data_IF_376271057732
#
_entry.id   IF_376271057732
#
_cell.length_a   1.000
_cell.length_b   1.000
_cell.length_c   1.000
_cell.angle_alpha   90.00
_cell.angle_beta   90.00
_cell.angle_gamma   90.00
#
_symmetry.space_group_name_H-M   'P 1'
#
loop_
_entity.id
_entity.type
_entity.pdbx_description
1 polymer ?
#
# COMPACT_ATOMS: atom_id res chain seq x y z
N UNK A 1 -12.96 31.70 -9.63
CA UNK A 1 -12.21 31.50 -8.37
C UNK A 1 -11.48 29.92 -8.12
N UNK A 2 -10.27 30.84 -8.52
CA UNK A 2 -9.32 29.49 -8.36
C UNK A 2 -9.43 29.07 -7.01
N UNK A 3 -9.28 27.62 -6.65
CA UNK A 3 -9.15 26.80 -5.73
C UNK A 3 -7.92 27.23 -5.02
N UNK A 4 -6.79 28.16 -5.56
CA UNK A 4 -5.70 29.10 -4.81
C UNK A 4 -6.08 30.06 -3.63
N UNK A 5 -7.20 30.50 -3.81
CA UNK A 5 -7.42 31.81 -3.43
C UNK A 5 -7.83 31.15 -1.53
N UNK A 6 -8.67 30.10 -1.43
CA UNK A 6 -9.00 29.60 -0.38
C UNK A 6 -8.34 28.56 0.62
N UNK A 7 -7.49 28.20 0.56
CA UNK A 7 -6.66 26.66 1.21
C UNK A 7 -5.28 27.80 1.39
N UNK A 8 -5.05 27.34 2.50
CA UNK A 8 -3.44 27.64 2.75
C UNK A 8 -2.44 26.79 1.84
N UNK A 9 -1.68 27.43 1.40
CA UNK A 9 -0.39 26.71 0.73
C UNK A 9 0.09 25.19 1.27
N UNK A 10 0.66 25.52 2.76
CA UNK A 10 0.83 24.30 3.43
C UNK A 10 -0.36 23.14 3.80
N UNK A 11 -1.74 23.67 3.65
CA UNK A 11 -3.07 23.27 3.92
C UNK A 11 -3.07 21.85 2.40
N UNK A 12 -2.49 22.50 1.81
CA UNK A 12 -2.73 21.69 -0.06
C UNK A 12 -1.51 21.07 0.19
N UNK A 13 -0.07 21.42 0.47
CA UNK A 13 1.05 20.48 0.35
C UNK A 13 1.02 19.54 1.51
N UNK A 14 0.61 19.58 2.22
CA UNK A 14 -0.18 18.22 3.23
C UNK A 14 -1.31 17.60 2.91
N UNK A 15 -1.92 17.52 1.95
CA UNK A 15 -2.64 17.20 1.39
C UNK A 15 -2.72 16.27 0.22
N UNK A 16 -1.76 17.14 -0.61
CA UNK A 16 -1.41 16.55 -2.08
C UNK A 16 0.22 15.51 -1.63
N UNK A 17 0.80 15.60 -0.92
CA UNK A 17 1.92 14.72 -0.44
C UNK A 17 1.63 14.21 0.61
N UNK A 18 1.55 14.25 1.88
CA UNK A 18 1.14 13.69 3.10
C UNK A 18 -0.21 13.01 2.90
N UNK A 19 -1.36 13.53 1.89
CA UNK A 19 -2.42 12.79 2.01
C UNK A 19 -3.43 13.15 3.12
N UNK A 20 -2.85 14.04 4.02
CA UNK A 20 -3.70 14.54 5.70
C UNK A 20 -4.69 15.51 4.69
N UNK A 21 -5.65 15.50 5.27
CA UNK A 21 -7.48 16.15 5.22
C UNK A 21 -6.87 17.33 6.29
N UNK A 22 -7.83 18.17 6.07
CA UNK A 22 -7.06 19.71 6.65
C UNK A 22 -8.14 19.45 8.00
N UNK A 23 -7.84 19.70 8.92
CA UNK A 23 -8.47 18.94 10.13
C UNK A 23 -9.40 19.30 10.94
N UNK A 24 -10.59 19.92 10.28
CA UNK A 24 -11.27 20.44 10.32
C UNK A 24 -12.64 19.49 9.81
N UNK A 25 -11.84 18.09 9.13
CA UNK A 25 -12.84 16.75 8.20
C UNK A 25 -12.41 15.42 9.20
N UNK A 26 -13.88 15.00 9.61
CA UNK A 26 -13.83 13.83 10.57
C UNK A 26 -14.25 12.93 9.41
N UNK A 27 -14.00 11.50 9.60
CA UNK A 27 -14.32 10.62 8.73
C UNK A 27 -15.70 10.62 8.23
N UNK A 28 -16.60 10.31 9.11
CA UNK A 28 -17.75 10.57 9.04
C UNK A 28 -18.45 12.18 8.34
N UNK A 29 -18.09 13.13 8.45
CA UNK A 29 -18.10 14.10 7.18
C UNK A 29 -17.26 14.40 5.73
N UNK A 30 -16.54 13.56 5.91
CA UNK A 30 -15.66 13.07 4.77
C UNK A 30 -16.36 11.97 3.67
N UNK A 31 -17.29 11.32 4.32
CA UNK A 31 -18.26 10.31 3.79
C UNK A 31 -19.34 11.03 3.32
N UNK A 32 -19.64 11.60 4.22
CA UNK A 32 -21.12 12.55 3.53
C UNK A 32 -20.88 13.50 2.84
N UNK A 33 -19.94 14.23 2.50
CA UNK A 33 -19.24 15.30 1.86
C UNK A 33 -18.82 14.50 -0.05
N UNK A 34 -18.46 12.90 0.17
CA UNK A 34 -18.03 12.38 -1.03
C UNK A 34 -19.10 11.82 -1.26
N UNK A 35 -20.14 11.11 -0.30
CA UNK A 35 -21.20 10.09 -0.86
C UNK A 35 -20.59 8.28 -0.96
N UNK A 36 -21.83 7.60 -0.36
CA UNK A 36 -20.85 6.05 -0.14
C UNK A 36 -20.43 5.35 -0.93
N UNK A 37 -20.76 5.73 -2.20
CA UNK A 37 -20.25 5.38 -3.55
C UNK A 37 -18.69 5.77 -3.40
N UNK A 38 -18.26 6.78 -3.50
CA UNK A 38 -16.50 7.29 -3.67
C UNK A 38 -15.81 7.01 -2.15
N UNK A 39 -16.65 7.05 -1.21
CA UNK A 39 -15.94 6.37 0.12
C UNK A 39 -15.81 5.44 0.14
N UNK A 40 -16.68 3.91 -0.43
CA UNK A 40 -16.38 2.67 -0.46
C UNK A 40 -15.06 2.71 -1.53
N UNK A 41 -14.89 3.32 -2.53
CA UNK A 41 -13.91 3.24 -3.34
C UNK A 41 -12.62 3.61 -2.67
N UNK A 42 -12.45 4.81 -1.52
CA UNK A 42 -11.97 5.18 -1.48
C UNK A 42 -10.90 4.32 -0.10
N UNK A 43 -12.19 3.23 0.57
CA UNK A 43 -11.33 2.42 2.01
C UNK A 43 -10.90 0.90 0.88
N UNK A 44 -11.70 0.69 -0.43
CA UNK A 44 -11.10 -0.38 -1.08
C UNK A 44 -9.13 0.01 -1.75
N UNK A 45 -9.36 1.30 -1.95
CA UNK A 45 -7.61 1.98 -2.57
C UNK A 45 -7.18 2.08 -0.94
N UNK A 46 -7.39 2.48 0.13
CA UNK A 46 -7.05 2.20 0.99
C UNK A 46 -6.25 1.19 2.03
N UNK A 47 -7.26 0.36 1.76
CA UNK A 47 -6.96 -1.32 2.17
C UNK A 47 -6.10 -2.14 1.57
N UNK A 48 -6.56 -2.29 -0.03
CA UNK A 48 -6.42 -3.04 -0.71
C UNK A 48 -5.09 -2.51 -2.01
N UNK A 49 -4.24 -1.00 -1.39
CA UNK A 49 -3.81 -0.89 -1.73
C UNK A 49 -2.52 -0.54 -1.07
N UNK A 50 -2.90 1.06 -0.12
CA UNK A 50 -2.01 1.49 1.34
C UNK A 50 -1.57 0.68 2.13
N UNK A 51 -2.53 -0.19 2.57
CA UNK A 51 -2.38 -0.80 3.67
C UNK A 51 -1.56 -2.05 3.29
N UNK A 52 -1.71 -2.83 1.63
CA UNK A 52 -0.75 -3.51 0.78
C UNK A 52 0.47 -3.89 1.11
N UNK A 53 0.77 -2.26 0.32
CA UNK A 53 1.84 -2.13 0.59
C UNK A 53 3.09 -1.85 1.79
N UNK A 54 2.14 -1.04 2.37
CA UNK A 54 3.02 -0.81 4.22
C UNK A 54 3.02 -2.59 4.69
N UNK A 55 1.86 -3.75 4.66
CA UNK A 55 2.67 -4.67 4.83
C UNK A 55 3.39 -5.77 4.01
N UNK A 56 3.71 -5.24 2.75
CA UNK A 56 5.07 -5.84 2.00
C UNK A 56 6.34 -5.09 2.12
N UNK A 57 6.45 -3.64 2.71
CA UNK A 57 7.08 -3.75 3.58
C UNK A 57 7.59 -4.39 5.11
N UNK A 58 6.44 -4.00 6.06
CA UNK A 58 6.97 -4.58 7.00
C UNK A 58 7.18 -6.20 7.10
N UNK A 59 7.14 -7.19 5.97
CA UNK A 59 7.60 -8.83 5.65
C UNK A 59 8.73 -8.83 5.14
N UNK A 60 9.22 -7.44 4.50
CA UNK A 60 10.91 -7.23 3.78
C UNK A 60 11.33 -7.10 4.66
N UNK A 61 10.84 -5.80 5.79
CA UNK A 61 11.70 -6.06 6.74
C UNK A 61 12.21 -7.10 8.15
N UNK A 62 10.69 -7.38 8.19
CA UNK A 62 10.82 -8.90 9.18
C UNK A 62 12.12 -9.67 8.03
N UNK A 63 12.79 -9.99 6.73
CA UNK A 63 13.35 -11.17 6.42
C UNK A 63 14.57 -10.21 6.07
N UNK A 64 14.80 -8.94 6.05
CA UNK A 64 16.30 -8.06 6.28
C UNK A 64 16.70 -8.00 7.66
N UNK A 65 15.86 -8.29 8.97
CA UNK A 65 16.33 -8.64 10.20
C UNK A 65 16.44 -9.60 10.79
N UNK A 66 16.12 -10.97 9.63
CA UNK A 66 16.40 -12.45 9.82
C UNK A 66 17.85 -12.28 8.84
N UNK A 67 17.94 -11.96 8.45
CA UNK A 67 19.55 -12.04 7.50
C UNK A 67 20.68 -11.27 8.31
N UNK A 68 20.23 -9.79 8.59
CA UNK A 68 20.92 -9.28 9.31
C UNK A 68 21.94 -10.20 10.76
N UNK A 69 20.83 -10.59 11.43
CA UNK A 69 21.22 -11.62 12.67
C UNK A 69 21.68 -12.62 12.30
N UNK A 70 21.97 -13.05 10.58
CA UNK A 70 22.44 -14.07 10.58
C UNK A 70 23.84 -13.62 9.85
N UNK A 71 24.56 -12.67 9.44
CA UNK A 71 25.25 -11.78 9.16
C UNK A 71 25.44 -11.70 7.70
N UNK A 72 24.59 -11.75 6.94
CA UNK A 72 24.11 -11.91 5.27
C UNK A 72 24.15 -10.47 5.12
N UNK A 73 24.97 -9.92 3.88
CA UNK A 73 24.58 -8.50 2.92
C UNK A 73 23.23 -8.24 2.81
N UNK A 74 23.10 -7.06 2.73
CA UNK A 74 21.79 -6.90 2.07
C UNK A 74 21.74 -6.94 0.60
N UNK A 75 20.45 -7.76 0.08
CA UNK A 75 20.31 -8.25 -1.60
C UNK A 75 19.22 -8.32 -1.99
N UNK A 76 18.78 -7.74 -3.52
CA UNK A 76 17.37 -7.81 -3.93
C UNK A 76 16.46 -9.16 -3.57
N UNK A 77 17.13 -10.07 -3.38
CA UNK A 77 16.63 -11.25 -2.53
C UNK A 77 14.89 -11.22 -1.46
N UNK A 78 15.79 -9.73 -0.28
CA UNK A 78 14.62 -9.83 0.39
C UNK A 78 12.94 -9.46 -0.24
N UNK A 79 12.89 -9.02 -1.31
CA UNK A 79 11.98 -8.62 -2.16
C UNK A 79 11.08 -10.00 -2.40
N UNK A 80 11.86 -10.63 -3.19
CA UNK A 80 11.47 -11.63 -3.73
C UNK A 80 11.25 -13.50 -2.37
N UNK A 81 11.59 -12.91 -1.26
CA UNK A 81 11.48 -13.76 -0.21
C UNK A 81 9.94 -12.96 0.42
N UNK A 82 10.00 -11.86 0.45
CA UNK A 82 8.74 -11.39 1.20
C UNK A 82 7.16 -11.89 0.48
N UNK A 83 7.62 -11.62 -0.95
CA UNK A 83 6.62 -11.46 -1.75
C UNK A 83 5.89 -13.48 -1.88
N UNK A 84 7.21 -13.99 -1.89
CA UNK A 84 6.52 -15.30 -1.62
C UNK A 84 6.29 -15.59 -0.27
N UNK A 85 6.35 -15.46 1.07
CA UNK A 85 5.39 -15.65 2.23
C UNK A 85 4.20 -14.90 2.46
N UNK A 86 4.11 -13.76 1.65
CA UNK A 86 2.54 -13.23 1.29
C UNK A 86 1.95 -13.78 0.17
N UNK A 87 2.43 -14.02 -0.82
CA UNK A 87 1.69 -14.59 -2.00
C UNK A 87 2.11 -15.93 -1.98
N UNK A 88 2.70 -16.25 -1.48
CA UNK A 88 3.33 -18.10 -2.08
C UNK A 88 3.91 -17.93 -3.84
N UNK A 89 4.22 -16.94 -3.78
CA UNK A 89 4.84 -16.88 -5.41
C UNK A 89 5.81 -15.66 -5.06
N UNK A 90 6.87 -15.91 -5.74
CA UNK A 90 8.16 -14.68 -6.07
C UNK A 90 7.39 -13.46 -6.90
N UNK A 91 8.06 -12.01 -6.92
CA UNK A 91 7.62 -11.06 -7.63
C UNK A 91 7.71 -11.15 -8.79
N UNK A 92 8.57 -11.70 -9.26
CA UNK A 92 8.88 -12.01 -10.57
C UNK A 92 7.93 -12.86 -11.73
N UNK A 93 7.15 -13.89 -10.71
CA UNK A 93 6.50 -14.77 -11.25
C UNK A 93 5.13 -14.02 -10.95
N UNK A 94 5.03 -13.19 -10.22
CA UNK A 94 3.84 -12.71 -9.83
C UNK A 94 3.01 -11.38 -10.69
N UNK A 95 4.61 -10.72 -11.47
CA UNK A 95 3.86 -9.43 -12.37
C UNK A 95 4.32 -10.33 -13.54
N UNK A 96 4.53 -11.48 -14.16
CA UNK A 96 4.19 -12.21 -15.11
C UNK A 96 2.91 -12.86 -15.42
N UNK A 97 2.14 -12.95 -14.13
CA UNK A 97 0.97 -13.64 -14.13
C UNK A 97 0.03 -12.19 -14.03
N UNK A 98 0.13 -10.99 -13.37
CA UNK A 98 -0.79 -9.72 -13.76
C UNK A 98 -0.49 -9.02 -14.92
N UNK A 99 0.44 -9.37 -16.03
CA UNK A 99 1.11 -8.63 -17.20
C UNK A 99 -0.04 -9.27 -18.43
N UNK A 100 -0.10 -10.77 -17.72
CA UNK A 100 -0.79 -12.06 -18.72
C UNK A 100 -2.52 -11.65 -18.61
N UNK A 101 -2.93 -11.37 -17.19
CA UNK A 101 -4.36 -10.88 -16.97
C UNK A 101 -4.64 -9.54 -17.51
N UNK A 102 -4.38 -9.03 -18.02
CA UNK A 102 -3.83 -7.50 -17.78
C UNK A 102 -3.95 -7.22 -19.34
N UNK A 103 -3.43 -7.94 -20.17
CA UNK A 103 -2.61 -8.28 -21.31
C UNK A 103 -2.10 -6.85 -21.72
N UNK A 104 -0.95 -6.72 -20.47
CA UNK A 104 0.53 -5.42 -20.84
C UNK A 104 1.15 -6.10 -21.84
N UNK A 105 1.90 -5.93 -22.28
CA UNK A 105 2.82 -5.88 -23.25
C UNK A 105 4.29 -5.97 -22.74
N UNK A 106 4.98 -7.83 -22.12
CA UNK A 106 6.52 -8.30 -21.54
C UNK A 106 7.15 -6.52 -21.34
N UNK A 107 7.17 -5.75 -22.37
CA UNK A 107 8.37 -4.81 -22.55
C UNK A 107 8.28 -3.47 -22.66
N UNK A 108 6.71 -3.15 -21.52
CA UNK A 108 6.39 -1.70 -21.23
C UNK A 108 6.79 -1.49 -20.17
N UNK A 109 7.41 -0.72 -19.56
CA UNK A 109 7.59 -0.03 -18.04
C UNK A 109 6.05 0.08 -17.42
N UNK A 110 6.22 -0.61 -16.34
CA UNK A 110 4.82 -0.43 -15.25
C UNK A 110 4.96 1.56 -15.11
N UNK A 111 3.82 1.75 -15.16
CA UNK A 111 3.71 3.21 -14.52
C UNK A 111 3.25 3.17 -13.26
N UNK A 112 3.16 4.34 -12.21
CA UNK A 112 2.63 4.28 -11.14
C UNK A 112 1.43 3.53 -11.05
N UNK A 113 0.75 3.95 -11.72
CA UNK A 113 -0.76 3.56 -11.86
C UNK A 113 -1.06 2.03 -12.18
N UNK A 114 -0.27 1.15 -13.16
CA UNK A 114 -0.13 0.17 -13.22
C UNK A 114 0.70 -0.81 -12.01
N UNK A 115 1.37 -0.38 -11.20
CA UNK A 115 2.02 -0.81 -9.57
C UNK A 115 0.85 -0.67 -8.58
N UNK A 116 0.29 0.62 -8.60
CA UNK A 116 -0.93 0.49 -7.78
C UNK A 116 -1.97 -0.69 -8.59
N UNK A 117 -2.50 -0.80 -9.54
CA UNK A 117 -3.21 -1.79 -9.81
C UNK A 117 -2.65 -3.15 -9.28
N UNK A 118 -1.39 -3.26 -9.88
CA UNK A 118 -0.51 -4.39 -9.65
C UNK A 118 -1.23 -4.74 -7.66
N UNK A 119 -0.40 -4.16 -6.97
CA UNK A 119 -0.61 -4.08 -5.69
C UNK A 119 -2.18 -4.44 -4.67
N UNK A 120 -3.50 -3.63 -5.85
CA UNK A 120 -4.91 -3.86 -5.88
C UNK A 120 -5.33 -5.74 -6.05
N UNK A 121 -4.66 -6.34 -7.14
CA UNK A 121 -4.66 -7.58 -7.70
C UNK A 121 -4.24 -8.02 -6.55
N UNK A 122 -2.96 -8.15 -6.21
CA UNK A 122 -2.01 -9.37 -4.87
C UNK A 122 -3.12 -8.61 -3.64
N UNK A 123 -3.82 -7.73 -3.37
CA UNK A 123 -4.62 -7.84 -1.99
C UNK A 123 -5.76 -9.04 -2.36
N UNK A 124 -6.42 -8.66 -3.60
CA UNK A 124 -7.37 -9.50 -4.10
C UNK A 124 -7.28 -10.74 -3.71
N UNK A 125 -6.24 -11.39 -4.22
CA UNK A 125 -5.42 -13.06 -4.45
C UNK A 125 -5.52 -13.36 -3.01
N UNK A 126 -4.99 -12.11 -2.45
CA UNK A 126 -4.93 -12.56 -0.92
C UNK A 126 -6.05 -13.20 -0.20
N UNK A 127 -7.19 -12.21 -0.21
CA UNK A 127 -8.24 -12.13 -0.37
C UNK A 127 -9.19 -13.45 -0.22
N UNK A 128 -8.69 -14.20 -1.40
CA UNK A 128 -9.56 -15.09 -2.12
C UNK A 128 -8.46 -16.44 -1.50
N UNK A 129 -7.07 -16.06 -1.08
CA UNK A 129 -6.56 -17.52 -1.20
C UNK A 129 -5.91 -17.99 0.27
N UNK A 130 -6.43 -17.17 1.13
CA UNK A 130 -5.78 -17.35 2.51
C UNK A 130 -6.74 -17.32 2.94
N UNK A 131 -6.94 -18.03 4.53
CA UNK A 131 -8.21 -18.24 5.69
C UNK A 131 -8.55 -16.33 6.25
N UNK A 132 -9.77 -16.08 6.35
CA UNK A 132 -9.76 -14.94 6.98
C UNK A 132 -9.27 -14.46 8.50
N UNK A 133 -9.04 -15.27 9.26
CA UNK A 133 -8.05 -14.91 10.43
C UNK A 133 -6.90 -14.66 10.02
N UNK A 134 -6.05 -15.41 8.84
CA UNK A 134 -4.36 -14.60 8.60
C UNK A 134 -4.63 -13.34 8.04
N UNK A 135 -5.81 -13.05 7.03
CA UNK A 135 -6.16 -12.08 6.66
C UNK A 135 -5.84 -11.00 7.30
N UNK A 136 -6.91 -11.00 8.55
CA UNK A 136 -7.22 -9.97 9.20
C UNK A 136 -5.91 -9.70 10.24
N UNK A 137 -4.98 -10.90 10.68
CA UNK A 137 -3.78 -10.42 11.08
C UNK A 137 -2.72 -9.55 10.77
N UNK A 138 -3.07 -9.97 8.88
CA UNK A 138 -1.75 -9.49 7.69
C UNK A 138 -2.03 -8.15 7.58
N UNK A 139 -3.46 -7.41 7.48
CA UNK A 139 -4.41 -6.46 7.56
C UNK A 139 -3.76 -5.37 8.59
N UNK A 140 -4.21 -6.04 10.50
CA UNK A 140 -3.43 -5.40 11.43
C UNK A 140 -2.44 -5.37 11.21
N UNK A 141 -0.89 -5.87 10.72
CA UNK A 141 0.41 -5.61 10.89
C UNK A 141 0.64 -4.55 9.79
N UNK A 142 -0.03 -4.67 8.46
CA UNK A 142 0.25 -3.47 7.72
C UNK A 142 -0.15 -2.08 8.36
N UNK A 143 -1.33 -1.90 8.81
CA UNK A 143 -1.82 -0.75 9.54
C UNK A 143 -0.96 -0.45 10.51
N UNK A 144 -0.31 -1.01 11.15
CA UNK A 144 0.89 -1.04 12.41
C UNK A 144 1.91 -0.86 11.88
N UNK A 145 2.58 -1.05 10.49
CA UNK A 145 3.34 -0.33 10.23
C UNK A 145 2.99 1.05 9.17
N UNK A 146 2.51 1.39 8.73
CA UNK A 146 1.84 2.60 8.35
C UNK A 146 1.81 3.25 9.85
N UNK A 147 1.13 3.21 11.12
CA UNK A 147 1.01 4.13 12.36
C UNK A 147 2.82 4.43 12.75
N UNK A 148 3.44 3.60 12.54
CA UNK A 148 4.97 3.60 13.06
C UNK A 148 5.80 4.28 11.44
N UNK A 149 5.22 4.05 10.99
CA UNK A 149 5.76 5.66 9.49
C UNK A 149 5.58 6.91 9.72
N UNK A 150 4.34 6.88 10.04
CA UNK A 150 3.88 8.26 10.26
C UNK A 150 4.01 9.46 11.58
N UNK A 151 4.42 8.06 12.58
CA UNK A 151 5.39 8.54 13.87
C UNK A 151 7.15 9.05 13.89
N UNK A 152 7.65 8.17 12.84
CA UNK A 152 9.00 8.71 12.16
C UNK A 152 9.40 9.89 11.92
N UNK A 153 8.34 10.11 10.48
CA UNK A 153 8.03 11.28 9.94
C UNK A 153 7.74 12.51 11.02
N UNK A 154 6.69 12.15 12.21
CA UNK A 154 6.25 13.42 12.77
C UNK A 154 7.79 13.96 13.54
N UNK A 155 9.03 13.26 13.88
CA UNK A 155 9.70 12.83 14.85
C UNK A 155 11.24 13.40 14.06
N UNK A 156 11.19 13.58 12.50
CA UNK A 156 12.44 14.10 11.72
C UNK A 156 11.99 15.79 11.58
#
# INVERSE_FOLDING_TARGET
>A
IELSDVVKTSEREDLLFKGQLPSAVSPIQFREVIGANKYKAYLNYWYGVIVEEALQLAVEEEVRKSYASKGYLDNDSFVEEGFFILYGKNYSDLIQEFRREFKLTRRKKMSLTDLKEFTYWLFKMRLNKWDPARVASDTRKGINTLRQLNQLEDAS
#
